data_IF_743264265716
#
_entry.id   IF_743264265716
#
_cell.length_a   1.000
_cell.length_b   1.000
_cell.length_c   1.000
_cell.angle_alpha   90.00
_cell.angle_beta   90.00
_cell.angle_gamma   90.00
#
_symmetry.space_group_name_H-M   'P 1'
#
loop_
_entity.id
_entity.type
_entity.pdbx_description
1 polymer ?
#
# COMPACT_ATOMS: atom_id res chain seq x y z
N UNK A 1 14.94 7.98 5.10
CA UNK A 1 14.27 6.80 5.62
C UNK A 1 14.80 5.67 6.76
N UNK A 2 14.51 5.17 7.55
CA UNK A 2 14.82 4.66 8.85
C UNK A 2 15.18 2.74 8.02
N UNK A 3 16.05 2.22 8.69
CA UNK A 3 16.14 1.02 8.87
C UNK A 3 14.90 -0.08 9.47
N UNK A 4 14.17 -0.90 9.54
CA UNK A 4 13.73 -1.29 10.62
C UNK A 4 14.73 -2.47 11.32
N UNK A 5 13.63 -3.15 12.38
CA UNK A 5 13.94 -4.79 12.74
C UNK A 5 13.23 -5.60 12.91
N UNK A 6 12.61 -6.98 12.56
CA UNK A 6 12.11 -7.99 12.58
C UNK A 6 11.70 -8.46 14.04
N UNK A 7 10.97 -8.15 14.45
CA UNK A 7 10.01 -8.33 15.81
C UNK A 7 10.18 -9.56 16.35
N UNK A 8 10.47 -10.90 15.33
CA UNK A 8 10.36 -12.24 15.36
C UNK A 8 11.95 -13.04 16.00
N UNK A 9 13.21 -12.17 15.06
CA UNK A 9 14.54 -12.65 15.04
C UNK A 9 15.05 -11.59 14.83
N UNK A 10 15.08 -10.31 15.20
CA UNK A 10 16.05 -9.04 14.72
C UNK A 10 16.74 -8.81 13.90
N UNK A 11 16.30 -9.12 12.26
CA UNK A 11 17.02 -9.10 11.03
C UNK A 11 16.74 -7.88 10.64
N UNK A 12 17.76 -7.23 10.04
CA UNK A 12 17.48 -5.81 9.43
C UNK A 12 16.32 -6.12 8.53
N UNK A 13 15.17 -4.79 7.74
CA UNK A 13 14.62 -5.23 7.46
C UNK A 13 14.63 -3.67 6.49
N UNK A 14 14.45 -3.70 5.08
CA UNK A 14 13.85 -2.11 4.41
C UNK A 14 12.72 -2.08 4.20
N UNK A 15 12.14 -1.25 3.77
CA UNK A 15 10.68 -0.24 4.13
C UNK A 15 9.89 -1.65 3.04
N UNK A 16 10.60 -1.59 1.61
CA UNK A 16 9.57 -2.77 1.05
C UNK A 16 9.66 -3.59 1.05
N UNK A 17 10.15 -4.49 2.07
CA UNK A 17 10.25 -5.79 2.57
C UNK A 17 8.70 -6.56 2.23
N UNK A 18 8.62 -7.64 1.91
CA UNK A 18 7.16 -8.12 2.17
C UNK A 18 7.06 -9.69 3.11
N UNK A 19 8.64 -10.11 3.41
CA UNK A 19 8.66 -11.27 4.36
C UNK A 19 10.79 -11.31 4.36
N UNK A 20 10.67 -12.00 5.71
CA UNK A 20 12.05 -11.34 6.33
C UNK A 20 12.84 -12.52 5.71
N UNK A 21 13.61 -12.77 5.57
CA UNK A 21 14.80 -13.42 4.82
C UNK A 21 15.42 -14.27 5.68
N UNK A 22 15.53 -14.11 7.02
CA UNK A 22 16.32 -14.99 8.19
C UNK A 22 14.77 -15.83 8.46
N UNK A 23 13.99 -15.54 8.80
CA UNK A 23 13.02 -15.85 9.56
C UNK A 23 11.93 -16.58 8.89
N UNK A 24 11.55 -16.04 7.53
CA UNK A 24 10.55 -16.22 7.13
C UNK A 24 8.81 -15.50 7.10
N UNK A 25 9.25 -15.03 8.36
CA UNK A 25 7.64 -14.56 9.11
C UNK A 25 7.33 -13.15 7.31
N UNK A 26 6.06 -13.15 7.47
CA UNK A 26 5.76 -11.83 6.24
C UNK A 26 5.58 -11.15 7.00
N UNK A 27 6.09 -9.36 6.10
CA UNK A 27 6.12 -8.65 6.51
C UNK A 27 5.28 -7.50 5.95
N UNK A 28 4.85 -6.28 6.98
CA UNK A 28 3.76 -5.10 6.20
C UNK A 28 3.97 -3.62 6.80
N UNK A 29 3.81 -2.94 6.34
CA UNK A 29 3.87 -1.68 6.75
C UNK A 29 2.67 -1.43 7.52
N UNK A 30 3.26 -0.71 8.86
CA UNK A 30 2.15 -0.03 9.72
C UNK A 30 1.97 1.45 9.83
N UNK A 31 1.11 2.24 9.32
CA UNK A 31 1.87 4.11 8.85
C UNK A 31 1.48 4.42 10.67
N UNK A 32 0.55 4.02 11.44
CA UNK A 32 -0.23 4.08 12.36
C UNK A 32 1.23 4.38 13.65
N UNK A 33 2.44 2.89 13.48
CA UNK A 33 3.56 2.85 14.08
C UNK A 33 5.08 3.22 13.22
N UNK A 34 4.63 3.86 12.07
CA UNK A 34 5.77 4.39 11.20
C UNK A 34 7.18 3.05 11.48
N UNK A 35 6.32 1.52 10.87
CA UNK A 35 7.18 0.62 10.97
C UNK A 35 7.10 -0.71 9.95
N UNK A 36 7.82 -1.44 9.65
CA UNK A 36 7.35 -2.84 9.11
C UNK A 36 7.75 -3.47 9.96
N UNK A 37 6.60 -4.20 10.10
CA UNK A 37 6.08 -5.51 11.62
C UNK A 37 5.85 -6.82 10.82
N UNK A 38 6.42 -8.13 11.32
CA UNK A 38 6.56 -9.17 10.79
C UNK A 38 5.11 -9.21 11.58
N UNK A 39 4.37 -10.61 10.68
CA UNK A 39 2.85 -10.49 10.85
C UNK A 39 2.52 -12.15 11.19
N UNK A 40 1.20 -12.24 11.69
CA UNK A 40 1.10 -13.48 12.56
C UNK A 40 -0.34 -13.92 11.60
N UNK A 41 -0.78 -14.71 10.67
CA UNK A 41 -2.12 -15.12 9.87
C UNK A 41 -3.04 -15.09 11.40
N UNK A 42 -4.28 -15.09 11.01
CA UNK A 42 -5.53 -15.28 11.96
C UNK A 42 -6.00 -16.77 11.41
N UNK A 43 -5.49 -17.42 10.33
CA UNK A 43 -6.39 -18.06 10.29
C UNK A 43 -7.70 -18.53 9.14
N UNK A 44 -8.33 -17.76 8.92
CA UNK A 44 -9.22 -17.29 7.90
C UNK A 44 -10.05 -18.05 7.06
N UNK A 45 -10.90 -18.81 7.06
CA UNK A 45 -11.51 -19.45 6.15
C UNK A 45 -11.10 -19.16 4.86
N UNK A 46 -11.07 -20.29 3.78
CA UNK A 46 -10.73 -20.09 2.20
C UNK A 46 -12.30 -18.70 1.58
N UNK A 47 -12.11 -17.87 0.71
CA UNK A 47 -12.61 -17.05 0.48
C UNK A 47 -12.91 -15.79 1.19
N UNK A 48 -12.37 -15.86 2.50
CA UNK A 48 -12.28 -14.39 3.45
C UNK A 48 -11.20 -13.36 2.96
N UNK A 49 -10.71 -12.25 3.11
CA UNK A 49 -9.47 -11.86 2.83
C UNK A 49 -8.85 -12.00 4.49
N UNK A 50 -7.34 -12.49 4.22
CA UNK A 50 -6.71 -13.12 5.07
C UNK A 50 -6.31 -11.81 5.84
N UNK A 51 -7.06 -12.13 7.28
CA UNK A 51 -6.26 -11.09 8.82
C UNK A 51 -5.06 -11.50 9.08
N UNK A 52 -4.79 -10.63 9.72
CA UNK A 52 -3.31 -10.78 10.53
C UNK A 52 -3.20 -9.91 11.52
N UNK A 53 -2.37 -10.16 12.59
CA UNK A 53 -1.81 -9.17 13.63
C UNK A 53 -0.69 -9.01 13.72
N UNK A 54 -0.37 -7.87 14.07
CA UNK A 54 0.93 -7.58 13.76
C UNK A 54 1.72 -7.29 14.53
N UNK A 55 2.57 -7.64 14.77
CA UNK A 55 3.46 -8.04 16.23
C UNK A 55 3.88 -6.45 16.63
N UNK A 56 4.13 -5.24 15.64
CA UNK A 56 4.45 -4.00 16.51
C UNK A 56 3.25 -3.80 17.20
N UNK A 57 1.67 -4.26 16.96
CA UNK A 57 0.06 -3.81 17.46
C UNK A 57 -0.41 -5.07 17.70
N UNK A 58 0.00 -5.83 18.93
CA UNK A 58 -0.78 -7.58 18.56
C UNK A 58 -2.34 -6.99 19.05
N UNK A 59 -2.90 -6.08 19.48
CA UNK A 59 -4.26 -5.77 20.31
C UNK A 59 -5.07 -5.92 18.52
N UNK A 60 -4.84 -5.21 17.71
CA UNK A 60 -5.41 -4.77 16.26
C UNK A 60 -5.36 -5.90 15.27
N UNK A 61 -6.48 -6.05 14.25
CA UNK A 61 -6.03 -7.23 13.64
C UNK A 61 -6.25 -5.80 11.99
N UNK A 62 -5.31 -6.56 11.21
CA UNK A 62 -5.02 -6.13 10.13
C UNK A 62 -5.23 -7.10 8.65
N UNK A 63 -5.37 -6.33 7.16
CA UNK A 63 -5.08 -7.00 6.37
C UNK A 63 -4.31 -6.21 5.45
N UNK A 64 -3.96 -6.66 4.67
CA UNK A 64 -2.91 -5.82 3.18
C UNK A 64 -4.03 -4.79 3.07
N UNK A 65 -3.65 -3.81 2.01
CA UNK A 65 -4.24 -2.92 1.18
C UNK A 65 -4.50 -4.07 -0.31
N UNK A 66 -5.35 -3.52 -1.06
CA UNK A 66 -6.19 -4.25 -1.75
C UNK A 66 -5.15 -4.00 -3.15
N UNK A 67 -4.50 -3.27 -3.40
CA UNK A 67 -3.15 -3.04 -4.24
C UNK A 67 -2.23 -4.77 -4.18
N UNK A 68 -1.99 -4.59 -2.81
CA UNK A 68 -0.74 -5.72 -2.69
C UNK A 68 -1.32 -6.96 -3.47
N UNK A 69 -2.23 -7.67 -4.07
CA UNK A 69 -2.84 -8.50 -5.04
C UNK A 69 -1.73 -8.49 -5.69
N UNK A 70 -1.37 -7.25 -6.40
CA UNK A 70 -0.58 -6.88 -7.82
C UNK A 70 0.97 -6.78 -7.50
N UNK A 71 1.11 -7.15 -6.02
CA UNK A 71 2.25 -6.97 -5.36
C UNK A 71 3.23 -5.01 -5.85
N UNK A 72 2.26 -4.14 -5.34
CA UNK A 72 2.91 -2.88 -5.73
C UNK A 72 2.66 -2.11 -4.42
N UNK A 73 2.10 -3.01 -3.15
CA UNK A 73 1.84 -2.55 -2.19
C UNK A 73 2.77 -3.51 -0.83
N UNK A 74 2.58 -3.11 0.00
CA UNK A 74 2.95 -3.86 1.82
C UNK A 74 2.44 -2.61 2.84
N UNK A 75 1.57 -2.43 2.20
CA UNK A 75 1.24 -1.40 3.61
C UNK A 75 -0.40 -2.05 4.15
N UNK A 76 -0.45 -1.92 5.37
CA UNK A 76 -1.61 -2.70 5.95
C UNK A 76 -2.74 -1.48 6.34
N UNK A 77 -3.72 -2.27 6.06
CA UNK A 77 -4.95 -1.11 6.77
C UNK A 77 -5.68 -2.06 7.91
N UNK A 78 -6.45 -1.25 8.37
CA UNK A 78 -7.15 -1.97 9.43
C UNK A 78 -8.09 -3.04 9.35
N UNK A 79 -8.48 -4.15 9.97
CA UNK A 79 -9.56 -5.28 9.24
C UNK A 79 -10.92 -4.44 9.32
N UNK A 80 -11.13 -4.05 10.37
CA UNK A 80 -12.57 -2.99 10.97
C UNK A 80 -12.61 -1.97 9.85
N UNK A 81 -11.99 -1.53 8.75
CA UNK A 81 -12.07 -0.32 8.38
C UNK A 81 -12.98 -0.71 6.60
N UNK A 82 -13.54 0.15 6.86
CA UNK A 82 -14.50 0.49 5.25
C UNK A 82 -13.44 0.54 4.12
N UNK A 83 -12.44 1.53 4.33
CA UNK A 83 -11.85 1.54 3.20
C UNK A 83 -10.55 -0.18 2.98
N UNK A 84 -10.48 -0.43 1.28
CA UNK A 84 -9.99 -1.31 1.44
C UNK A 84 -8.11 -1.07 1.18
N UNK A 85 -8.35 0.23 0.64
CA UNK A 85 -6.69 0.79 0.13
C UNK A 85 -6.20 1.44 1.52
N UNK A 86 -5.13 1.57 1.88
CA UNK A 86 -4.20 2.30 2.48
C UNK A 86 -3.98 3.56 2.24
N UNK A 87 -3.69 4.46 3.25
CA UNK A 87 -3.00 5.80 3.23
C UNK A 87 -3.00 6.27 2.15
N UNK A 88 -2.10 5.84 1.52
CA UNK A 88 -1.12 6.16 0.11
C UNK A 88 -1.91 5.71 -1.21
N UNK A 89 -2.65 4.32 -1.51
CA UNK A 89 -3.24 3.75 -2.25
C UNK A 89 -4.38 4.88 -2.51
N UNK A 90 -5.26 5.47 -1.27
CA UNK A 90 -6.16 5.94 -1.51
C UNK A 90 -6.28 7.23 -2.42
N UNK A 91 -5.28 7.67 -3.03
CA UNK A 91 -4.65 8.38 -3.83
C UNK A 91 -4.39 8.16 -5.09
N UNK A 92 -5.01 7.00 -5.55
CA UNK A 92 -5.06 6.65 -7.10
C UNK A 92 -6.08 6.88 -7.62
N UNK A 93 -5.98 7.63 -8.34
CA UNK A 93 -7.30 7.87 -9.12
C UNK A 93 -6.89 6.63 -10.37
N UNK A 94 -6.22 6.79 -11.24
CA UNK A 94 -5.56 5.74 -12.27
C UNK A 94 -4.94 4.82 -12.04
N UNK A 95 -4.80 3.48 -12.43
CA UNK A 95 -3.88 2.90 -12.81
C UNK A 95 -3.70 2.44 -13.81
N UNK A 96 -2.51 2.09 -14.53
CA UNK A 96 -2.28 1.69 -16.04
C UNK A 96 -2.95 -0.15 -16.20
N UNK A 97 -3.47 -0.08 -17.44
CA UNK A 97 -3.98 -1.44 -17.80
C UNK A 97 -2.72 -2.79 -17.55
N UNK A 98 -3.30 -3.48 -16.68
CA UNK A 98 -2.10 -4.28 -16.11
C UNK A 98 -2.29 -5.60 -17.06
N UNK A 99 -3.56 -5.66 -18.27
CA UNK A 99 -2.96 -6.83 -19.00
C UNK A 99 -2.25 -6.39 -20.03
N UNK A 100 -1.68 -5.30 -20.35
CA UNK A 100 0.08 -5.12 -20.66
C UNK A 100 1.09 -5.21 -20.47
N UNK A 101 2.02 -6.33 -20.88
CA UNK A 101 3.32 -6.79 -20.01
C UNK A 101 4.22 -5.42 -20.24
N UNK A 102 4.87 -5.84 -18.85
CA UNK A 102 5.40 -4.55 -18.03
C UNK A 102 4.94 -3.41 -17.33
N UNK A 103 3.85 -3.13 -17.75
CA UNK A 103 2.43 -1.98 -16.89
C UNK A 103 2.57 -2.04 -15.43
N UNK A 104 2.53 -3.46 -15.12
CA UNK A 104 2.69 -3.87 -13.95
C UNK A 104 4.19 -3.37 -13.16
N UNK A 105 4.75 -3.95 -13.49
CA UNK A 105 6.47 -3.58 -13.38
C UNK A 105 6.88 -2.54 -13.16
N UNK A 106 6.51 -1.44 -13.92
CA UNK A 106 6.44 0.12 -14.07
C UNK A 106 5.81 0.99 -13.31
N UNK A 107 4.34 0.30 -12.79
CA UNK A 107 3.52 1.12 -11.72
C UNK A 107 4.30 0.65 -10.56
N UNK A 108 4.64 -0.20 -9.76
CA UNK A 108 5.48 -0.83 -9.03
C UNK A 108 6.71 -0.20 -8.68
N UNK A 109 7.38 0.01 -9.37
CA UNK A 109 8.63 0.71 -9.24
C UNK A 109 8.09 2.72 -8.58
N UNK A 110 6.97 2.78 -9.45
CA UNK A 110 6.30 4.24 -9.35
C UNK A 110 5.70 4.08 -8.13
N UNK A 111 4.88 3.31 -7.61
CA UNK A 111 4.18 2.80 -6.26
C UNK A 111 4.96 3.21 -5.25
N UNK A 112 6.32 2.18 -5.36
CA UNK A 112 7.13 2.75 -4.45
C UNK A 112 7.78 3.72 -3.76
N UNK A 113 7.82 4.39 -5.11
CA UNK A 113 8.32 6.05 -4.89
C UNK A 113 6.96 6.89 -4.26
N UNK A 114 6.03 6.45 -4.40
CA UNK A 114 5.06 7.42 -3.60
C UNK A 114 4.48 6.86 -2.23
N UNK A 115 5.48 5.33 -2.22
CA UNK A 115 4.71 5.54 -0.42
C UNK A 115 5.80 5.89 0.35
N UNK A 116 6.98 6.06 -0.58
CA UNK A 116 8.07 6.88 0.43
C UNK A 116 7.94 8.20 0.68
N UNK A 117 7.22 9.21 -0.52
CA UNK A 117 6.70 10.15 -0.66
C UNK A 117 5.45 10.52 0.95
N UNK A 118 4.53 9.07 0.75
CA UNK A 118 3.64 9.36 2.15
C UNK A 118 4.25 8.94 3.32
N UNK A 119 5.10 8.02 2.89
CA UNK A 119 6.11 7.66 4.77
C UNK A 119 6.57 9.18 4.90
N UNK A 120 7.34 9.63 4.11
CA UNK A 120 7.59 11.51 4.28
C UNK A 120 6.37 12.92 4.92
N UNK A 121 5.17 12.49 4.20
CA UNK A 121 4.17 13.28 4.65
C UNK A 121 3.63 12.70 5.71
N UNK A 122 3.55 11.64 6.29
CA UNK A 122 3.19 10.82 7.51
C UNK A 122 4.06 11.52 8.87
N UNK A 123 5.45 11.37 8.50
CA UNK A 123 6.29 11.26 9.76
C UNK A 123 6.35 13.03 9.89
N UNK A 124 6.14 13.64 8.79
CA UNK A 124 6.30 15.23 8.83
C UNK A 124 5.10 16.09 9.38
N UNK A 125 3.55 14.89 9.52
CA UNK A 125 2.49 15.41 9.89
C UNK A 125 1.73 16.64 8.78
N UNK A 126 2.54 16.24 7.23
CA UNK A 126 1.99 17.10 6.65
C UNK A 126 0.49 16.94 5.95
N UNK A 127 -0.69 17.96 5.64
CA UNK A 127 -1.65 17.69 4.99
C UNK A 127 -1.49 16.32 3.71
N UNK A 128 -2.17 15.46 3.65
CA UNK A 128 -1.88 14.50 2.49
C UNK A 128 -3.82 14.44 2.29
N UNK A 129 -4.65 15.14 1.96
CA UNK A 129 -5.90 14.98 1.76
C UNK A 129 -6.46 14.22 0.40
N UNK A 130 -6.90 13.86 0.19
CA UNK A 130 -7.54 13.13 -1.15
C UNK A 130 -8.38 14.06 -1.81
N UNK A 131 -8.53 13.64 -3.10
CA UNK A 131 -9.50 14.60 -3.81
C UNK A 131 -10.56 14.27 -3.77
N UNK A 132 -10.62 13.59 -2.82
CA UNK A 132 -12.13 13.03 -2.49
C UNK A 132 -12.80 14.17 -1.68
N UNK A 133 -11.54 13.91 -0.73
CA UNK A 133 -11.81 15.12 0.29
C UNK A 133 -11.73 16.60 0.53
N UNK A 134 -10.56 16.62 -0.37
CA UNK A 134 -10.96 17.98 -0.57
C UNK A 134 -10.59 17.86 -2.55
N UNK A 135 -11.50 18.42 -3.12
CA UNK A 135 -11.48 18.76 -4.72
C UNK A 135 -10.65 19.65 -5.06
N UNK A 136 -10.22 20.89 -4.49
CA UNK A 136 -9.12 21.96 -4.88
C UNK A 136 -7.91 21.62 -4.70
N UNK A 137 -7.32 20.93 -3.28
CA UNK A 137 -6.08 21.07 -2.90
C UNK A 137 -5.88 19.58 -2.62
N UNK A 138 -6.99 18.74 -2.43
CA UNK A 138 -6.33 17.30 -2.08
C UNK A 138 -5.27 16.38 -3.45
N UNK A 139 -4.60 15.72 -2.82
CA UNK A 139 -3.92 15.03 -3.84
C UNK A 139 -4.21 13.09 -4.40
N UNK A 140 -3.72 13.74 -5.85
CA UNK A 140 -4.26 12.08 -6.56
C UNK A 140 -3.16 12.06 -7.32
N UNK A 141 -3.00 10.73 -7.84
CA UNK A 141 -2.16 10.28 -9.26
C UNK A 141 -2.47 9.33 -9.52
N UNK A 142 -2.49 9.86 -11.08
CA UNK A 142 -2.88 8.71 -12.41
C UNK A 142 -1.65 8.36 -13.18
N UNK A 143 -1.73 7.32 -13.18
CA UNK A 143 -0.50 6.24 -13.81
C UNK A 143 -0.46 5.87 -14.52
N UNK A 144 -0.31 6.46 -16.16
CA UNK A 144 -0.62 6.31 -17.61
C UNK A 144 0.70 5.27 -17.86
N UNK A 145 -0.01 4.93 -18.85
CA UNK A 145 0.95 3.99 -19.75
C UNK A 145 1.59 5.07 -21.01
N UNK A 146 2.42 5.00 -21.52
CA UNK A 146 3.21 5.19 -23.16
C UNK A 146 1.63 5.35 -24.29
N UNK A 147 1.24 3.66 -23.72
CA UNK A 147 -0.04 3.35 -25.38
C UNK A 147 -0.83 4.11 -24.91
N UNK A 148 -1.01 4.66 -23.37
CA UNK A 148 -2.80 5.52 -23.02
C UNK A 148 -3.49 6.50 -23.92
N UNK A 149 -4.59 6.31 -24.35
CA UNK A 149 -4.81 6.96 -25.59
C UNK A 149 -4.33 8.42 -24.25
N UNK A 150 -4.00 9.78 -24.95
CA UNK A 150 -4.18 11.03 -23.74
C UNK A 150 -5.53 11.13 -23.37
N UNK A 151 -5.66 11.95 -22.29
CA UNK A 151 -6.89 12.30 -21.63
C UNK A 151 -7.66 13.64 -22.06
N UNK A 152 -7.35 13.71 -23.63
CA UNK A 152 -7.67 14.90 -24.19
C UNK A 152 -8.98 15.44 -24.90
N UNK A 153 -9.88 13.62 -24.63
CA UNK A 153 -11.28 13.42 -24.82
C UNK A 153 -11.98 12.14 -23.86
N UNK A 154 -13.05 13.83 -23.56
CA UNK A 154 -14.02 12.93 -22.50
C UNK A 154 -13.94 11.46 -21.88
N UNK A 155 -13.69 11.23 -21.24
CA UNK A 155 -13.69 9.93 -20.62
C UNK A 155 -13.63 9.49 -19.29
N UNK A 156 -14.70 8.78 -18.95
CA UNK A 156 -15.51 8.82 -17.22
C UNK A 156 -14.20 7.91 -16.82
N UNK A 157 -13.41 8.61 -15.35
CA UNK A 157 -12.63 7.70 -14.97
C UNK A 157 -12.87 6.51 -14.25
N UNK A 158 -12.28 5.49 -15.35
CA UNK A 158 -12.46 3.93 -14.32
C UNK A 158 -11.90 3.86 -12.88
N UNK A 159 -12.68 4.05 -12.05
CA UNK A 159 -12.66 3.96 -10.37
C UNK A 159 -12.78 1.95 -10.18
N UNK A 160 -11.44 1.58 -10.29
CA UNK A 160 -11.73 0.27 -9.82
C UNK A 160 -11.37 0.17 -8.71
N UNK A 161 -11.94 0.46 -7.83
CA UNK A 161 -12.42 -0.02 -6.19
C UNK A 161 -11.96 -1.39 -6.23
#
# INVERSE_FOLDING_TARGET
MKLFECQNCGQLLYFENTKCESCGMRLGYLPAREAVTALKALGDPPGRPQRFRAMAEPRAQYRFCANAEHNVCNWLVRADSPNLFCEACQHNRTIPDLSIAGNRIHWRKIEFAKHRLFYTLLKLRLPHKTKLDDPQDGLAFDFLSADAPHPHGSGTPVMTG
#
